data_IF_982485772603
#
_entry.id   IF_982485772603
#
_cell.length_a   1.000
_cell.length_b   1.000
_cell.length_c   1.000
_cell.angle_alpha   90.00
_cell.angle_beta   90.00
_cell.angle_gamma   90.00
#
_symmetry.space_group_name_H-M   'P 1'
#
loop_
_entity.id
_entity.type
_entity.pdbx_description
1 polymer ?
#
# COMPACT_ATOMS: atom_id res chain seq x y z
N UNK A 1 9.11 2.49 14.87
CA UNK A 1 7.94 1.63 13.71
C UNK A 1 7.91 0.41 13.06
N UNK A 2 7.19 -0.67 14.03
CA UNK A 2 6.92 -1.86 13.50
C UNK A 2 7.76 -2.39 12.78
N UNK A 3 8.49 -3.05 11.60
CA UNK A 3 9.80 -3.36 10.53
C UNK A 3 8.34 -4.10 10.02
N UNK A 4 8.07 -5.12 10.61
CA UNK A 4 6.72 -5.53 9.99
C UNK A 4 5.85 -4.78 9.09
N UNK A 5 5.44 -3.96 9.91
CA UNK A 5 4.59 -2.58 8.85
C UNK A 5 5.33 -2.30 7.58
N UNK A 6 6.31 -2.05 7.56
CA UNK A 6 6.97 -1.21 6.45
C UNK A 6 7.62 -2.70 5.49
N UNK A 7 7.63 -3.69 5.86
CA UNK A 7 8.02 -4.83 5.13
C UNK A 7 6.17 -5.27 4.29
N UNK A 8 5.16 -5.28 5.24
CA UNK A 8 3.83 -5.31 4.79
C UNK A 8 3.40 -4.91 3.76
N UNK A 9 4.21 -3.75 3.97
CA UNK A 9 3.70 -2.46 2.88
C UNK A 9 4.67 -2.30 1.73
N UNK A 10 6.00 -2.88 1.39
CA UNK A 10 6.88 -3.42 0.41
C UNK A 10 6.19 -4.13 -0.50
N UNK A 11 5.98 -5.26 0.39
CA UNK A 11 5.12 -6.39 -0.25
C UNK A 11 4.20 -6.27 -1.07
N UNK A 12 2.94 -4.99 -0.97
CA UNK A 12 2.26 -4.71 -1.44
C UNK A 12 2.39 -3.98 -2.89
N UNK A 13 3.34 -2.80 -2.87
CA UNK A 13 4.36 -2.62 -3.98
C UNK A 13 4.73 -3.68 -5.01
N UNK A 14 5.27 -3.94 -4.49
CA UNK A 14 5.98 -5.51 -5.55
C UNK A 14 4.88 -6.32 -6.18
N UNK A 15 3.83 -6.76 -5.28
CA UNK A 15 2.83 -7.43 -5.89
C UNK A 15 1.97 -6.58 -6.77
N UNK A 16 1.92 -5.15 -6.48
CA UNK A 16 1.25 -4.36 -7.62
C UNK A 16 1.74 -4.50 -8.82
N UNK A 17 3.56 -4.08 -8.87
CA UNK A 17 4.14 -4.03 -9.77
C UNK A 17 4.10 -5.11 -10.61
N UNK A 18 4.38 -6.34 -10.14
CA UNK A 18 4.23 -7.76 -10.42
C UNK A 18 3.03 -8.36 -11.52
N UNK A 19 1.96 -7.94 -10.54
CA UNK A 19 0.12 -7.94 -11.44
C UNK A 19 0.68 -6.99 -12.52
N UNK A 20 0.87 -5.93 -12.59
CA UNK A 20 1.03 -5.14 -13.87
C UNK A 20 1.92 -5.89 -15.10
N UNK A 21 2.87 -6.64 -14.31
CA UNK A 21 3.58 -7.19 -15.84
C UNK A 21 2.91 -8.14 -15.78
N UNK A 22 2.77 -9.38 -15.69
CA UNK A 22 1.86 -10.22 -15.59
C UNK A 22 0.41 -10.02 -16.59
N UNK A 23 -0.59 -8.93 -16.14
CA UNK A 23 -1.35 -8.27 -17.45
C UNK A 23 -1.20 -8.01 -18.42
N UNK A 24 0.60 -7.50 -18.66
CA UNK A 24 0.86 -6.90 -19.47
C UNK A 24 1.34 -7.79 -20.31
N UNK A 25 2.06 -8.85 -19.79
CA UNK A 25 2.90 -10.09 -20.87
C UNK A 25 1.28 -11.03 -21.19
N UNK A 26 0.27 -11.06 -20.44
CA UNK A 26 -1.15 -11.65 -21.05
C UNK A 26 -1.80 -11.11 -22.12
N UNK A 27 -1.75 -9.10 -21.91
CA UNK A 27 -2.67 -8.67 -22.72
C UNK A 27 -1.19 -8.63 -24.33
N UNK A 28 -0.53 -8.61 -24.14
CA UNK A 28 0.65 -8.93 -25.72
C UNK A 28 -0.24 -10.29 -26.09
N UNK A 29 -0.13 -11.45 -24.96
CA UNK A 29 0.11 -13.00 -25.86
C UNK A 29 -1.28 -13.01 -26.04
N UNK A 30 -2.36 -12.98 -25.46
CA UNK A 30 -3.77 -13.55 -25.44
C UNK A 30 -5.06 -12.25 -26.12
N UNK A 31 -4.02 -10.79 -26.02
CA UNK A 31 -4.63 -10.09 -26.91
C UNK A 31 -5.52 -8.90 -26.24
N UNK A 32 -5.23 -7.46 -26.06
CA UNK A 32 -4.99 -6.72 -25.35
C UNK A 32 -6.59 -6.14 -25.51
N UNK A 33 -7.71 -6.40 -26.22
CA UNK A 33 -9.15 -6.65 -25.73
C UNK A 33 -9.69 -6.82 -24.99
N UNK A 34 -9.29 -8.52 -24.36
CA UNK A 34 -9.66 -9.20 -23.59
C UNK A 34 -9.47 -8.08 -22.01
N UNK A 35 -7.79 -8.16 -22.25
CA UNK A 35 -7.09 -7.51 -21.00
C UNK A 35 -6.95 -6.40 -20.32
N UNK A 36 -7.57 -5.29 -21.05
CA UNK A 36 -7.61 -3.92 -20.55
C UNK A 36 -8.23 -4.05 -19.95
N UNK A 37 -9.73 -4.56 -19.41
CA UNK A 37 -10.61 -4.55 -18.40
C UNK A 37 -9.11 -4.75 -17.19
N UNK A 38 -8.62 -5.68 -17.20
CA UNK A 38 -8.03 -6.06 -15.80
C UNK A 38 -6.63 -4.94 -15.47
N UNK A 39 -6.48 -3.83 -16.49
CA UNK A 39 -5.70 -2.85 -16.07
C UNK A 39 -6.43 -2.22 -15.10
N UNK A 40 -7.61 -1.88 -15.21
CA UNK A 40 -8.03 -1.05 -14.13
C UNK A 40 -7.88 -2.11 -12.20
N UNK A 41 -8.17 -3.00 -12.43
CA UNK A 41 -7.66 -4.03 -11.28
C UNK A 41 -6.31 -3.24 -10.93
N UNK A 42 -5.55 -3.34 -11.58
CA UNK A 42 -3.82 -3.19 -11.10
C UNK A 42 -3.63 -1.63 -11.00
N UNK A 43 -4.59 -0.64 -11.45
CA UNK A 43 -4.45 0.36 -10.47
C UNK A 43 -5.33 0.48 -9.74
N UNK A 44 -6.41 -0.04 -9.59
CA UNK A 44 -6.99 -0.15 -7.89
C UNK A 44 -5.81 -0.37 -6.90
N UNK A 45 -5.74 -1.85 -7.83
CA UNK A 45 -4.07 -2.57 -6.55
C UNK A 45 -3.35 -1.86 -5.93
N UNK A 46 -2.91 -0.50 -6.97
CA UNK A 46 -1.82 0.30 -6.71
C UNK A 46 -2.06 1.51 -6.16
N UNK A 47 -3.57 1.74 -6.18
CA UNK A 47 -3.74 3.13 -5.74
C UNK A 47 -4.28 2.56 -4.03
N UNK A 48 -4.53 1.00 -3.92
CA UNK A 48 -4.60 0.74 -2.36
C UNK A 48 -3.67 0.56 -1.57
N UNK A 49 -2.45 0.50 -2.51
CA UNK A 49 -0.80 0.47 -2.01
C UNK A 49 -0.95 2.19 -1.73
N UNK A 50 -1.03 2.88 -2.60
CA UNK A 50 -0.86 4.32 -1.88
C UNK A 50 -1.41 4.58 -0.53
N UNK A 51 -2.93 4.32 -0.55
CA UNK A 51 -4.11 4.55 0.60
C UNK A 51 -3.73 4.07 1.74
N UNK A 52 -2.79 3.01 1.75
CA UNK A 52 -2.14 2.07 2.68
C UNK A 52 -0.94 2.44 3.54
N UNK A 53 -0.32 3.42 2.55
CA UNK A 53 1.23 4.31 2.73
C UNK A 53 0.69 5.47 3.68
N UNK A 54 -0.44 5.93 2.91
CA UNK A 54 -0.78 7.34 3.61
C UNK A 54 -1.44 7.02 4.78
N UNK A 55 -1.70 5.60 5.07
CA UNK A 55 -2.71 5.37 6.72
C UNK A 55 -1.51 5.49 7.70
N UNK A 56 -0.82 4.44 7.01
CA UNK A 56 0.53 4.19 8.21
C UNK A 56 1.25 5.71 8.43
N UNK A 57 1.77 6.18 7.95
CA UNK A 57 1.83 7.67 8.13
C UNK A 57 1.15 8.53 9.12
N UNK A 58 -0.24 8.34 8.60
CA UNK A 58 -1.20 8.74 9.99
C UNK A 58 -1.27 8.87 10.98
N UNK A 59 -1.24 7.31 11.08
CA UNK A 59 -1.76 6.63 11.87
C UNK A 59 -0.18 6.87 13.11
N UNK A 60 1.03 6.66 12.82
CA UNK A 60 2.19 7.18 13.18
C UNK A 60 1.94 8.49 13.47
N UNK A 61 1.05 9.06 12.99
CA UNK A 61 1.34 10.98 13.95
C UNK A 61 0.62 11.38 15.09
N UNK A 62 -0.75 9.95 15.02
CA UNK A 62 -1.40 9.88 15.92
C UNK A 62 -0.97 9.24 16.77
N UNK A 63 -0.14 7.91 16.84
CA UNK A 63 0.35 7.27 18.00
C UNK A 63 1.92 8.41 18.66
N UNK A 64 2.42 9.07 18.08
CA UNK A 64 3.35 10.28 18.78
C UNK A 64 2.63 11.29 19.96
N UNK A 65 1.32 11.40 18.88
CA UNK A 65 0.77 12.43 20.34
C UNK A 65 -0.15 12.11 21.17
N UNK A 66 -0.55 10.88 21.24
CA UNK A 66 -0.71 9.59 22.06
C UNK A 66 0.11 9.97 23.46
N UNK A 67 1.31 9.45 22.55
CA UNK A 67 2.55 9.02 23.85
C UNK A 67 3.29 10.73 24.17
N UNK A 68 2.91 11.39 23.40
CA UNK A 68 3.65 12.83 24.28
C UNK A 68 2.70 13.46 24.92
N UNK A 69 0.85 12.84 25.32
CA UNK A 69 -0.09 13.35 26.27
C UNK A 69 0.74 11.82 27.36
N UNK A 70 0.64 11.04 26.95
CA UNK A 70 0.50 9.54 28.52
C UNK A 70 2.35 10.15 29.06
N UNK A 71 3.18 10.42 28.61
CA UNK A 71 3.89 10.70 28.82
C UNK A 71 3.90 12.29 29.96
N UNK A 72 3.10 13.18 29.69
CA UNK A 72 2.88 14.56 30.66
C UNK A 72 2.23 14.10 31.77
N UNK A 73 0.99 13.46 31.43
CA UNK A 73 0.21 12.84 32.22
C UNK A 73 1.00 12.25 33.65
N UNK A 74 1.73 11.75 33.17
CA UNK A 74 2.46 10.39 34.28
C UNK A 74 3.37 11.33 34.65
N UNK A 75 3.78 12.64 34.34
CA UNK A 75 4.96 13.68 35.20
C UNK A 75 4.02 14.71 35.84
N UNK A 76 3.28 14.67 36.10
CA UNK A 76 2.27 15.55 36.83
C UNK A 76 1.68 14.66 38.01
#
# INVERSE_FOLDING_TARGET
MKTYNKLMLNFWLFMSIFLFVIITYKGINEGFRNWYFYYVLSIITFLMYIIRRWMMNRMEKHQKFLDDQRNKESSS
#
